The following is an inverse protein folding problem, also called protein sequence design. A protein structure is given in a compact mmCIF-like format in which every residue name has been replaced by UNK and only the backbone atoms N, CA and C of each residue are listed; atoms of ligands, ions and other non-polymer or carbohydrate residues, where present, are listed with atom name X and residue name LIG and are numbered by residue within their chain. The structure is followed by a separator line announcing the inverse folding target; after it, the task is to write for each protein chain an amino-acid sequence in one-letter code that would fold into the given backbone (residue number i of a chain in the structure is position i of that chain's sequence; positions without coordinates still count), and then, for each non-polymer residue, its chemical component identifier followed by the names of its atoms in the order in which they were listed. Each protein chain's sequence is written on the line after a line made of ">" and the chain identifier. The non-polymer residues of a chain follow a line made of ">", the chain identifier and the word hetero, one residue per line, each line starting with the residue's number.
data_IF_115616441967
#
_entry.id   IF_115616441967
#
_cell.length_a   1.000
_cell.length_b   1.000
_cell.length_c   1.000
_cell.angle_alpha   90.00
_cell.angle_beta   90.00
_cell.angle_gamma   90.00
#
_symmetry.space_group_name_H-M   'P 1'
#
loop_
_entity.id
_entity.type
_entity.pdbx_description
1 polymer ?
#
# COMPACT_ATOMS: atom_id res chain seq x y z
N UNK A 1 -9.05 32.02 1.95
CA UNK A 1 -10.16 30.95 1.14
C UNK A 1 -10.20 29.51 1.53
N UNK A 2 -10.77 28.53 1.71
CA UNK A 2 -10.57 26.93 1.47
C UNK A 2 -11.14 26.97 0.47
N UNK A 3 -10.28 25.98 -0.19
CA UNK A 3 -11.03 25.37 -1.44
C UNK A 3 -12.58 25.03 -1.06
N UNK A 4 -13.40 25.48 -2.19
CA UNK A 4 -14.79 25.12 -1.94
C UNK A 4 -14.53 23.54 -2.16
N UNK A 5 -15.42 23.16 -0.94
CA UNK A 5 -15.55 21.33 -0.42
C UNK A 5 -15.97 20.85 -1.79
N UNK A 6 -15.07 20.00 -2.10
CA UNK A 6 -15.67 18.88 -3.58
C UNK A 6 -16.66 18.11 -2.66
N UNK A 7 -17.67 18.71 -2.70
CA UNK A 7 -19.10 17.53 -1.75
C UNK A 7 -19.56 16.62 -3.37
N UNK A 8 -18.64 15.81 -3.28
CA UNK A 8 -19.44 14.52 -4.55
C UNK A 8 -20.72 14.46 -4.63
N UNK A 9 -21.42 14.77 -5.35
CA UNK A 9 -22.78 14.00 -6.26
C UNK A 9 -22.90 13.17 -7.32
N UNK A 10 -22.92 11.97 -6.13
CA UNK A 10 -23.64 10.63 -6.87
C UNK A 10 -24.06 9.68 -5.93
N UNK A 11 -24.58 8.70 -7.16
CA UNK A 11 -25.75 7.88 -6.32
C UNK A 11 -25.23 7.20 -5.53
N UNK A 12 -25.99 7.28 -3.99
CA UNK A 12 -25.67 6.33 -2.55
C UNK A 12 -26.11 4.71 -3.51
N UNK A 13 -24.96 4.04 -3.20
CA UNK A 13 -24.83 2.87 -3.41
C UNK A 13 -26.85 2.42 -3.44
N UNK A 14 -27.65 1.84 -4.48
CA UNK A 14 -29.08 1.67 -3.95
C UNK A 14 -28.64 0.30 -3.16
N UNK A 15 -27.89 -0.40 -3.09
CA UNK A 15 -27.81 -1.77 -2.26
C UNK A 15 -26.39 -1.77 -1.61
N UNK A 16 -26.06 -2.20 -0.34
CA UNK A 16 -25.17 -2.14 0.28
C UNK A 16 -25.26 -3.67 0.62
N UNK A 17 -24.23 -4.52 0.06
CA UNK A 17 -23.44 -5.91 0.45
C UNK A 17 -23.50 -5.94 1.77
N UNK A 18 -23.89 -7.39 2.07
CA UNK A 18 -23.99 -7.66 3.81
C UNK A 18 -21.94 -8.27 3.89
N UNK A 19 -21.63 -8.79 2.42
CA UNK A 19 -20.28 -9.17 2.65
C UNK A 19 -19.30 -8.26 2.51
N UNK A 20 -19.04 -7.29 1.64
CA UNK A 20 -18.76 -6.11 1.51
C UNK A 20 -18.69 -5.56 3.03
N UNK A 21 -19.65 -5.24 3.83
CA UNK A 21 -19.69 -4.63 5.13
C UNK A 21 -19.15 -5.64 6.10
N UNK A 22 -19.24 -6.88 5.88
CA UNK A 22 -18.56 -7.76 6.96
C UNK A 22 -16.90 -7.82 6.42
N UNK A 23 -16.42 -7.79 5.29
CA UNK A 23 -15.19 -7.54 4.98
C UNK A 23 -14.37 -6.27 5.88
N UNK A 24 -14.85 -5.16 5.23
CA UNK A 24 -14.84 -3.86 5.67
C UNK A 24 -14.92 -3.55 7.33
N UNK A 25 -15.69 -4.59 7.80
CA UNK A 25 -15.57 -4.23 9.78
C UNK A 25 -14.54 -5.30 10.02
N UNK A 26 -14.42 -6.19 9.65
CA UNK A 26 -13.50 -7.22 9.71
C UNK A 26 -12.28 -6.88 9.50
N UNK A 27 -11.65 -6.27 8.60
CA UNK A 27 -10.37 -5.79 8.15
C UNK A 27 -10.13 -4.56 9.44
N UNK A 28 -11.08 -3.53 9.69
CA UNK A 28 -10.66 -2.54 10.72
C UNK A 28 -10.34 -3.28 12.37
N UNK A 29 -11.26 -4.08 12.79
CA UNK A 29 -11.32 -4.86 14.06
C UNK A 29 -10.30 -5.69 13.72
N UNK A 30 -9.80 -6.48 13.16
CA UNK A 30 -8.77 -6.74 12.98
C UNK A 30 -7.12 -6.16 13.68
N UNK A 31 -7.15 -5.15 12.53
CA UNK A 31 -6.19 -4.07 12.62
C UNK A 31 -6.04 -3.50 14.56
N UNK A 32 -7.11 -3.07 14.35
CA UNK A 32 -6.95 -2.33 15.58
C UNK A 32 -6.99 -3.16 16.78
N UNK A 33 -7.72 -3.86 16.66
CA UNK A 33 -7.37 -5.37 17.59
C UNK A 33 -5.96 -5.71 17.83
N UNK A 34 -5.18 -6.01 16.71
CA UNK A 34 -3.46 -6.17 16.83
C UNK A 34 -2.69 -5.24 17.01
N UNK A 35 -3.17 -4.11 16.44
CA UNK A 35 -2.50 -2.39 16.67
C UNK A 35 -3.00 -1.54 17.63
N UNK A 36 -3.43 -1.59 19.07
CA UNK A 36 -4.05 -1.15 19.29
C UNK A 36 -3.69 0.56 19.57
N UNK A 37 -2.47 0.36 19.19
CA UNK A 37 -1.54 2.20 19.46
C UNK A 37 -1.98 3.13 18.03
N UNK A 38 -2.56 2.44 17.16
CA UNK A 38 -3.12 2.68 15.64
C UNK A 38 -4.27 3.62 16.19
N UNK A 39 -4.22 5.12 16.06
CA UNK A 39 -4.74 5.74 15.82
C UNK A 39 -5.76 6.61 14.32
N UNK A 40 -7.14 5.99 14.17
CA UNK A 40 -7.45 6.26 13.55
C UNK A 40 -9.08 7.10 13.72
N UNK A 41 -9.07 8.10 13.64
CA UNK A 41 -10.27 9.05 13.73
C UNK A 41 -11.65 8.92 13.35
N UNK A 42 -11.91 8.67 11.63
CA UNK A 42 -13.09 7.84 11.55
C UNK A 42 -12.99 6.99 10.33
N UNK A 43 -14.13 6.20 10.15
CA UNK A 43 -14.11 5.87 8.92
C UNK A 43 -15.20 6.42 8.36
N UNK A 44 -15.22 6.10 6.62
CA UNK A 44 -15.79 7.04 6.27
C UNK A 44 -16.93 5.75 4.86
N UNK A 45 -17.47 6.13 4.52
CA UNK A 45 -18.22 5.62 3.16
C UNK A 45 -18.07 7.08 2.20
N UNK A 46 -16.63 7.35 1.09
CA UNK A 46 -16.73 8.46 0.52
C UNK A 46 -16.82 7.95 -1.10
N UNK A 47 -17.70 8.85 -1.58
CA UNK A 47 -17.85 9.03 -3.33
C UNK A 47 -17.37 9.86 -3.84
N UNK A 48 -15.87 9.75 -5.06
CA UNK A 48 -15.03 10.26 -5.93
C UNK A 48 -16.34 9.93 -7.13
N UNK A 49 -16.64 10.43 -7.95
CA UNK A 49 -16.66 10.37 -8.90
C UNK A 49 -15.59 11.80 -9.54
N UNK A 50 -15.20 12.10 -10.58
CA UNK A 50 -14.85 12.82 -11.21
C UNK A 50 -15.44 12.81 -12.44
N UNK A 51 -16.72 13.75 -13.11
CA UNK A 51 -17.64 13.49 -13.88
C UNK A 51 -16.73 13.17 -15.22
N UNK A 52 -17.14 12.23 -15.67
CA UNK A 52 -16.46 11.87 -16.81
C UNK A 52 -14.88 10.97 -16.87
N UNK A 53 -14.74 10.43 -15.68
CA UNK A 53 -13.55 9.81 -15.38
C UNK A 53 -14.50 8.36 -14.60
N UNK A 54 -13.76 7.13 -15.24
CA UNK A 54 -13.96 6.12 -14.36
C UNK A 54 -13.07 6.24 -13.10
N UNK A 55 -13.97 5.90 -11.57
CA UNK A 55 -13.19 6.16 -10.40
C UNK A 55 -11.83 5.63 -10.02
N UNK A 56 -10.93 6.10 -10.23
CA UNK A 56 -9.82 5.73 -10.11
C UNK A 56 -9.20 4.84 -8.62
N UNK A 57 -10.14 5.14 -7.60
CA UNK A 57 -9.43 4.74 -6.64
C UNK A 57 -11.22 3.85 -5.77
N UNK A 58 -10.72 2.80 -5.70
CA UNK A 58 -11.67 1.69 -5.20
C UNK A 58 -11.84 2.34 -3.21
N UNK A 59 -10.62 2.71 -2.59
CA UNK A 59 -10.65 3.13 -1.25
C UNK A 59 -9.69 4.18 -1.21
N UNK A 60 -9.37 4.90 0.00
CA UNK A 60 -8.11 5.63 0.27
C UNK A 60 -8.38 6.35 1.54
N UNK A 61 -6.84 6.35 2.33
CA UNK A 61 -6.52 6.47 3.62
C UNK A 61 -6.71 8.24 3.43
N UNK A 62 -6.54 9.00 4.08
CA UNK A 62 -5.69 10.21 4.60
C UNK A 62 -5.44 10.26 5.71
N UNK A 63 -4.27 11.38 6.28
CA UNK A 63 -4.35 11.65 7.05
C UNK A 63 -4.31 12.74 7.25
N UNK A 64 -4.08 13.52 8.76
CA UNK A 64 -3.97 14.92 9.41
C UNK A 64 -2.81 15.68 9.73
N UNK A 65 -2.12 16.28 9.52
CA UNK A 65 -0.66 16.47 9.94
C UNK A 65 -1.12 17.63 10.81
N UNK A 66 -0.98 17.62 12.34
CA UNK A 66 -1.06 18.66 13.16
C UNK A 66 0.00 19.37 12.89
N UNK A 67 -0.01 21.11 13.52
CA UNK A 67 1.30 21.93 13.08
C UNK A 67 2.17 21.48 14.28
N UNK A 68 1.89 20.35 15.04
CA UNK A 68 3.32 20.19 15.90
C UNK A 68 3.69 18.50 16.08
N UNK A 69 3.02 18.01 14.47
CA UNK A 69 3.64 17.40 13.99
C UNK A 69 3.34 15.81 13.89
N UNK A 70 1.70 15.51 15.31
CA UNK A 70 1.19 14.45 15.23
C UNK A 70 0.86 13.77 14.16
N UNK A 71 1.16 13.11 13.34
CA UNK A 71 0.15 12.09 11.91
C UNK A 71 -0.88 11.50 12.90
N UNK A 72 -1.85 11.99 12.76
CA UNK A 72 -3.38 11.03 13.23
C UNK A 72 -4.08 10.39 11.59
N UNK A 73 -3.88 9.57 11.78
CA UNK A 73 -4.86 8.97 10.34
C UNK A 73 -6.53 9.44 10.37
N UNK A 74 -6.51 10.25 9.71
CA UNK A 74 -8.14 10.92 10.06
C UNK A 74 -8.81 10.82 9.67
N UNK A 75 -9.00 9.73 8.16
CA UNK A 75 -10.14 8.77 8.19
C UNK A 75 -9.58 7.67 7.01
N UNK A 76 -9.98 6.35 7.09
CA UNK A 76 -10.59 5.56 5.84
C UNK A 76 -11.56 5.65 5.10
N UNK A 77 -11.35 5.46 3.97
CA UNK A 77 -13.19 5.64 3.41
C UNK A 77 -12.53 4.23 2.23
N UNK A 78 -14.00 3.79 2.05
CA UNK A 78 -14.46 2.79 1.38
C UNK A 78 -15.08 3.22 0.24
N UNK A 79 -14.78 3.14 -1.27
CA UNK A 79 -15.77 3.93 -2.50
C UNK A 79 -16.76 3.20 -2.80
N UNK A 80 -18.09 3.62 -2.95
CA UNK A 80 -19.14 2.97 -3.64
C UNK A 80 -18.49 1.87 -4.94
N UNK A 81 -17.46 1.54 -5.29
CA UNK A 81 -17.47 0.58 -6.41
C UNK A 81 -17.07 -0.57 -5.55
N UNK A 82 -16.96 -0.86 -3.95
CA UNK A 82 -16.95 -1.76 -3.07
C UNK A 82 -18.31 -1.82 -2.75
N UNK A 83 -19.15 -1.22 -2.93
CA UNK A 83 -20.41 -1.71 -1.87
C UNK A 83 -21.28 -2.60 -2.00
N UNK A 84 -21.57 -2.80 -3.05
CA UNK A 84 -22.52 -3.81 -3.66
C UNK A 84 -21.87 -5.23 -4.34
N UNK A 85 -22.71 -6.46 -4.10
CA UNK A 85 -22.21 -7.31 -5.00
C UNK A 85 -21.71 -7.62 -6.14
N UNK A 86 -22.38 -6.98 -6.94
CA UNK A 86 -21.95 -7.15 -8.58
C UNK A 86 -20.36 -6.05 -8.52
N UNK A 87 -20.53 -5.01 -7.80
CA UNK A 87 -19.04 -4.29 -7.86
C UNK A 87 -18.01 -4.52 -6.99
N UNK A 88 -18.38 -5.65 -5.83
CA UNK A 88 -17.42 -6.58 -5.28
C UNK A 88 -16.91 -7.19 -6.13
N UNK A 89 -17.69 -8.42 -7.22
CA UNK A 89 -17.55 -8.98 -8.24
C UNK A 89 -16.48 -8.62 -9.34
N UNK A 90 -16.76 -7.29 -10.00
CA UNK A 90 -16.32 -6.43 -10.84
C UNK A 90 -15.05 -5.98 -10.13
N UNK A 91 -14.90 -5.93 -8.84
CA UNK A 91 -13.65 -5.17 -8.23
C UNK A 91 -12.48 -6.33 -8.04
N UNK A 92 -12.96 -7.47 -8.07
CA UNK A 92 -12.40 -9.13 -7.57
C UNK A 92 -11.81 -9.85 -9.39
N UNK A 93 -12.85 -9.08 -10.15
CA UNK A 93 -12.13 -9.35 -11.41
C UNK A 93 -11.51 -8.90 -12.09
N UNK A 94 -11.76 -7.42 -11.77
CA UNK A 94 -10.39 -5.93 -12.03
C UNK A 94 -9.13 -6.42 -11.68
N UNK A 95 -8.98 -6.58 -10.51
CA UNK A 95 -7.73 -6.99 -9.63
C UNK A 95 -6.93 -8.02 -10.48
N UNK A 96 -8.25 -9.44 -10.66
CA UNK A 96 -7.46 -10.74 -11.61
C UNK A 96 -6.91 -9.97 -12.22
N UNK A 97 -6.87 -9.30 -13.34
CA UNK A 97 -6.61 -8.47 -14.35
C UNK A 97 -5.58 -7.47 -14.12
N UNK A 98 -5.71 -6.58 -13.23
CA UNK A 98 -4.74 -5.66 -13.09
C UNK A 98 -3.54 -6.04 -12.32
N UNK A 99 -3.45 -7.12 -11.21
CA UNK A 99 -2.86 -8.19 -10.78
C UNK A 99 -2.11 -9.36 -11.77
N UNK A 100 -2.76 -9.40 -12.62
CA UNK A 100 -1.82 -10.23 -13.57
C UNK A 100 -0.40 -10.01 -13.86
N UNK A 101 -0.12 -8.71 -13.36
CA UNK A 101 1.32 -8.41 -12.70
C UNK A 101 1.75 -9.09 -11.41
N UNK A 102 1.10 -10.20 -10.31
CA UNK A 102 1.56 -9.96 -9.07
C UNK A 102 2.70 -11.64 -9.66
N UNK A 103 3.60 -11.56 -8.55
CA UNK A 103 4.80 -12.35 -8.63
C UNK A 103 4.08 -13.47 -8.10
N UNK A 104 3.15 -13.56 -7.61
CA UNK A 104 2.54 -14.98 -6.67
C UNK A 104 0.93 -15.32 -7.45
N UNK A 105 0.60 -16.29 -7.84
CA UNK A 105 -0.67 -16.61 -8.29
C UNK A 105 -1.82 -16.83 -6.77
N UNK A 106 -1.44 -16.91 -6.24
CA UNK A 106 -1.71 -17.57 -4.54
C UNK A 106 -2.29 -16.23 -3.89
N UNK A 107 -1.39 -14.74 -4.09
CA UNK A 107 -1.60 -13.74 -3.82
C UNK A 107 -2.85 -13.24 -3.99
N UNK A 108 -2.80 -13.63 -5.74
CA UNK A 108 -4.12 -12.88 -6.51
C UNK A 108 -5.08 -13.73 -5.90
N UNK A 109 -4.95 -15.04 -5.50
CA UNK A 109 -6.27 -15.63 -5.59
C UNK A 109 -6.88 -15.23 -4.20
N UNK A 110 -5.79 -15.11 -3.01
CA UNK A 110 -6.26 -14.74 -1.72
C UNK A 110 -7.15 -13.05 -2.05
N UNK A 111 -6.58 -11.86 -2.67
CA UNK A 111 -7.31 -10.78 -2.80
C UNK A 111 -8.43 -11.26 -3.50
N UNK A 112 -8.70 -11.93 -4.61
CA UNK A 112 -9.87 -12.26 -5.45
C UNK A 112 -11.08 -12.79 -4.18
N UNK A 113 -11.03 -13.86 -3.50
CA UNK A 113 -11.59 -14.08 -2.90
C UNK A 113 -12.39 -12.91 -1.90
N UNK A 114 -11.25 -12.32 -1.32
CA UNK A 114 -11.73 -11.21 -0.09
C UNK A 114 -11.44 -9.38 -0.70
N UNK A 115 -11.96 -9.15 -1.51
CA UNK A 115 -11.25 -7.65 -2.32
C UNK A 115 -11.38 -6.59 -1.64
N UNK A 116 -12.47 -6.56 -0.49
CA UNK A 116 -13.07 -5.40 0.75
C UNK A 116 -12.04 -5.21 1.65
N UNK A 117 -11.93 -6.56 1.53
CA UNK A 117 -10.89 -7.20 2.95
C UNK A 117 -9.75 -6.43 2.61
N UNK A 118 -9.02 -6.98 1.62
CA UNK A 118 -7.47 -6.35 1.02
C UNK A 118 -7.36 -5.09 0.66
N UNK A 119 -8.22 -4.52 0.40
CA UNK A 119 -8.35 -2.85 0.29
C UNK A 119 -8.01 -2.24 1.50
N UNK A 120 -8.99 -2.91 2.41
CA UNK A 120 -9.02 -2.01 3.78
C UNK A 120 -7.72 -2.46 4.65
N UNK A 121 -6.80 -3.68 4.53
CA UNK A 121 -6.37 -3.85 5.15
C UNK A 121 -4.48 -2.99 4.44
N UNK A 122 -4.74 -2.73 2.72
CA UNK A 122 -3.74 -2.16 2.04
C UNK A 122 -4.02 -0.19 2.65
N UNK A 123 -5.44 0.27 2.84
CA UNK A 123 -5.68 1.54 3.60
C UNK A 123 -4.63 1.72 4.83
N UNK A 124 -5.43 0.32 5.74
CA UNK A 124 -4.77 0.79 6.92
C UNK A 124 -3.24 0.60 6.95
N UNK A 125 -2.42 -0.13 6.16
CA UNK A 125 -0.96 0.15 5.77
C UNK A 125 -0.69 1.66 5.65
N UNK A 126 -1.46 2.43 4.80
CA UNK A 126 -1.07 3.80 4.78
C UNK A 126 -1.54 4.39 6.13
N UNK A 127 -2.94 4.63 6.53
CA UNK A 127 -2.96 5.01 8.41
C UNK A 127 -1.71 4.68 8.96
N UNK A 128 -0.96 2.90 8.90
CA UNK A 128 0.18 2.72 10.02
C UNK A 128 1.35 3.66 9.86
N UNK A 129 1.64 3.72 8.43
CA UNK A 129 2.87 4.73 8.09
C UNK A 129 2.57 6.32 8.39
N UNK A 130 1.41 7.25 8.25
CA UNK A 130 0.83 8.55 8.96
C UNK A 130 1.00 7.92 10.45
N UNK A 131 0.54 7.33 10.90
CA UNK A 131 0.82 7.14 12.39
C UNK A 131 2.02 7.12 12.62
N UNK A 132 3.12 6.99 12.17
CA UNK A 132 4.42 6.64 11.68
C UNK A 132 5.08 8.39 11.34
N UNK A 133 4.54 9.29 10.97
CA UNK A 133 4.24 10.51 10.79
C UNK A 133 5.72 10.55 9.26
N UNK A 134 5.18 9.42 8.68
CA UNK A 134 5.87 9.05 6.92
C UNK A 134 7.53 8.62 7.74
N UNK A 135 7.96 8.79 8.69
CA UNK A 135 9.05 8.55 9.05
C UNK A 135 9.76 6.91 8.61
N UNK A 136 8.61 6.53 8.31
CA UNK A 136 9.38 4.66 7.51
C UNK A 136 9.95 4.70 6.07
N UNK A 137 9.38 5.78 5.04
CA UNK A 137 9.50 5.84 4.06
C UNK A 137 11.24 5.81 3.78
N UNK A 138 12.00 7.08 4.26
CA UNK A 138 13.59 6.85 3.88
C UNK A 138 13.89 5.90 4.17
N UNK A 139 13.41 4.93 5.76
CA UNK A 139 14.12 4.33 6.37
C UNK A 139 13.91 2.80 5.36
N UNK A 140 13.05 2.48 4.69
CA UNK A 140 12.88 1.55 3.86
C UNK A 140 13.34 1.75 2.42
N UNK A 141 13.33 3.02 1.95
CA UNK A 141 14.55 3.09 0.53
C UNK A 141 16.16 3.00 1.29
N UNK A 142 16.67 3.66 1.84
CA UNK A 142 17.82 3.25 2.50
C UNK A 142 17.83 1.64 2.38
N UNK A 143 17.04 0.66 3.10
CA UNK A 143 17.17 -0.45 3.68
C UNK A 143 17.22 -1.39 2.37
N UNK A 144 16.11 -0.81 1.52
CA UNK A 144 15.84 -1.57 0.32
C UNK A 144 17.37 -1.26 -0.77
N UNK A 145 18.10 -0.43 -0.65
CA UNK A 145 19.18 0.49 -1.68
C UNK A 145 20.18 -0.62 -0.71
N UNK A 146 20.60 -1.01 0.40
CA UNK A 146 21.06 -1.78 1.18
C UNK A 146 20.91 -2.57 1.20
N UNK A 147 19.95 -3.19 0.95
CA UNK A 147 19.94 -4.96 0.28
C UNK A 147 20.21 -5.17 -1.28
N UNK A 148 20.07 -4.35 -1.93
CA UNK A 148 20.34 -4.24 -3.30
C UNK A 148 22.27 -4.62 -3.54
N UNK A 149 22.90 -3.63 -2.64
CA UNK A 149 24.06 -3.21 -2.06
C UNK A 149 24.99 -4.95 -2.32
N UNK A 150 23.96 -5.64 -1.29
CA UNK A 150 24.61 -6.83 -0.74
C UNK A 150 24.10 -8.18 -1.36
N UNK A 151 23.23 -7.86 -3.10
CA UNK A 151 22.87 -8.57 -3.83
C UNK A 151 23.77 -9.32 -4.72
N UNK A 152 23.60 -10.56 -5.59
CA UNK A 152 24.60 -10.97 -6.59
C UNK A 152 24.50 -9.99 -7.42
N UNK A 153 23.32 -9.62 -8.22
CA UNK A 153 23.26 -8.44 -9.24
C UNK A 153 23.67 -7.12 -8.90
N UNK A 154 24.07 -6.53 -7.75
CA UNK A 154 25.11 -5.62 -7.90
C UNK A 154 26.20 -5.98 -7.80
N UNK A 155 26.86 -7.36 -7.71
CA UNK A 155 28.10 -7.98 -7.56
C UNK A 155 28.62 -7.74 -8.84
N UNK A 156 27.42 -8.56 -9.67
CA UNK A 156 27.76 -8.18 -11.00
C UNK A 156 28.00 -6.93 -11.74
N UNK A 157 27.34 -6.01 -11.82
CA UNK A 157 26.77 -4.73 -12.00
C UNK A 157 28.48 -4.14 -11.51
N UNK A 158 28.98 -4.52 -10.38
CA UNK A 158 30.49 -3.80 -10.02
C UNK A 158 31.69 -4.78 -10.74
N UNK A 159 31.68 -5.91 -11.07
CA UNK A 159 32.73 -6.74 -11.73
C UNK A 159 32.78 -6.34 -13.20
N UNK A 160 31.78 -5.85 -13.96
CA UNK A 160 31.51 -5.43 -15.41
C UNK A 160 31.56 -3.88 -15.34
N UNK A 161 31.78 -3.22 -14.31
CA UNK A 161 32.67 -1.58 -14.48
C UNK A 161 33.89 -1.34 -14.40
N UNK A 162 34.76 -2.50 -15.18
CA UNK A 162 36.16 -2.84 -15.05
C UNK A 162 36.67 -2.06 -13.70
N UNK A 163 37.44 -2.74 -13.28
CA UNK A 163 37.75 -3.06 -11.40
C UNK A 163 38.82 -1.42 -11.12
N UNK A 164 37.94 -1.35 -10.59
CA UNK A 164 37.96 0.49 -9.80
C UNK A 164 36.98 1.23 -9.83
N UNK A 165 36.19 1.38 -10.57
CA UNK A 165 35.02 2.34 -10.74
C UNK A 165 34.14 2.28 -9.94
N UNK A 166 33.26 3.12 -8.84
CA UNK A 166 32.19 3.12 -8.60
C UNK A 166 30.85 3.20 -9.97
N UNK A 167 30.15 3.12 -9.17
CA UNK A 167 28.65 3.25 -10.39
C UNK A 167 28.51 4.24 -10.72
N UNK A 168 28.13 5.11 -11.85
CA UNK A 168 27.38 6.44 -11.88
C UNK A 168 25.48 6.48 -10.92
N UNK A 169 26.01 7.67 -10.16
CA UNK A 169 24.09 7.77 -9.18
C UNK A 169 23.76 6.99 -10.94
N UNK A 170 23.31 7.09 -11.99
CA UNK A 170 22.19 6.82 -13.14
C UNK A 170 22.57 5.19 -13.48
N UNK A 171 23.46 4.73 -13.40
CA UNK A 171 23.63 3.58 -13.53
C UNK A 171 23.23 2.89 -12.33
N UNK A 172 23.93 3.21 -10.68
CA UNK A 172 23.05 2.62 -10.01
C UNK A 172 21.62 2.38 -9.89
N UNK A 173 21.04 3.61 -10.44
CA UNK A 173 19.39 3.64 -10.41
C UNK A 173 18.82 3.18 -11.51
N UNK A 174 19.44 2.50 -12.28
CA UNK A 174 19.02 1.75 -13.55
C UNK A 174 18.63 0.18 -12.96
N UNK A 175 19.89 0.09 -12.30
CA UNK A 175 19.99 -1.26 -12.00
C UNK A 175 19.41 -1.96 -11.11
N UNK A 176 19.64 -1.17 -9.65
CA UNK A 176 18.20 -0.78 -8.74
C UNK A 176 17.04 -1.16 -9.42
N UNK A 177 16.44 -0.07 -10.21
CA UNK A 177 14.90 -0.42 -10.25
C UNK A 177 14.75 -1.60 -11.23
N UNK A 178 15.99 -2.33 -11.58
CA UNK A 178 15.80 -3.53 -13.32
C UNK A 178 15.42 -5.01 -11.72
N UNK A 179 16.49 -4.59 -10.50
CA UNK A 179 16.14 -5.12 -9.50
C UNK A 179 14.85 -5.44 -8.35
N UNK A 180 14.86 -4.38 -8.45
CA UNK A 180 13.75 -3.95 -7.73
C UNK A 180 11.88 -4.76 -8.18
N UNK A 181 12.32 -4.77 -9.66
CA UNK A 181 11.05 -5.06 -10.29
C UNK A 181 10.63 -6.41 -10.58
N UNK A 182 11.70 -7.13 -9.82
CA UNK A 182 10.92 -8.77 -9.37
C UNK A 182 11.19 -8.67 -7.77
N UNK A 183 10.91 -7.83 -7.30
CA UNK A 183 10.77 -8.10 -5.39
C UNK A 183 9.65 -7.95 -4.77
N UNK A 184 8.85 -6.80 -5.41
CA UNK A 184 7.55 -6.55 -5.00
C UNK A 184 6.45 -7.13 -4.99
N UNK A 185 5.79 -7.40 -4.41
CA UNK A 185 4.50 -8.26 -4.64
C UNK A 185 3.43 -7.53 -6.02
N UNK A 186 3.35 -6.68 -6.14
CA UNK A 186 2.33 -5.89 -6.56
C UNK A 186 2.80 -4.92 -7.69
N UNK A 187 2.13 -4.93 -9.15
CA UNK A 187 2.50 -3.47 -9.76
C UNK A 187 2.06 -2.25 -8.97
N UNK A 188 1.15 -2.04 -8.23
CA UNK A 188 0.94 -0.75 -7.74
C UNK A 188 2.13 -0.28 -6.87
N UNK A 189 3.00 -1.19 -6.46
CA UNK A 189 4.07 -0.80 -5.51
C UNK A 189 5.18 0.03 -6.11
N UNK A 190 5.08 0.43 -7.18
CA UNK A 190 6.04 0.99 -8.78
C UNK A 190 5.22 2.38 -9.12
N UNK A 191 6.23 3.28 -9.64
CA UNK A 191 5.83 4.40 -10.44
C UNK A 191 4.54 4.27 -11.28
N UNK A 192 3.23 4.69 -11.39
CA UNK A 192 2.20 4.33 -12.79
C UNK A 192 2.27 3.01 -12.48
N UNK A 193 2.65 2.58 -11.63
CA UNK A 193 2.07 0.58 -11.92
C UNK A 193 3.37 0.11 -12.78
N UNK A 194 4.06 0.38 -12.52
CA UNK A 194 5.45 0.50 -13.91
C UNK A 194 6.24 0.01 -13.16
N UNK A 195 6.79 -1.44 -13.61
CA UNK A 195 7.78 -1.96 -12.92
C UNK A 195 9.11 -1.77 -12.90
N UNK A 196 9.63 -1.11 -14.29
CA UNK A 196 10.78 -0.63 -14.88
C UNK A 196 10.95 0.84 -14.25
N UNK A 197 9.93 1.67 -14.01
CA UNK A 197 10.40 2.81 -13.77
C UNK A 197 10.71 3.10 -11.66
N UNK A 198 10.77 1.94 -11.09
CA UNK A 198 11.74 1.86 -9.31
C UNK A 198 10.11 1.80 -8.76
N UNK A 199 10.52 1.58 -7.60
CA UNK A 199 9.27 1.71 -6.45
C UNK A 199 9.19 3.02 -6.33
N UNK A 200 7.52 2.72 -5.57
CA UNK A 200 6.48 3.76 -5.25
C UNK A 200 6.40 3.56 -3.92
N UNK A 201 7.30 4.39 -3.09
CA UNK A 201 7.29 3.67 -1.71
C UNK A 201 6.08 3.68 -0.52
N UNK A 202 5.27 4.66 -1.23
CA UNK A 202 3.68 4.93 -0.50
C UNK A 202 2.92 3.92 -0.49
N UNK A 203 2.81 3.19 -1.61
CA UNK A 203 2.15 1.94 -2.36
C UNK A 203 2.99 0.81 -2.15
N UNK A 204 4.08 0.57 -2.24
CA UNK A 204 4.81 -0.66 -1.66
C UNK A 204 4.93 -0.36 -0.12
N UNK A 205 4.48 0.55 0.77
CA UNK A 205 4.08 0.09 2.31
C UNK A 205 2.73 -0.47 2.43
N UNK A 206 1.79 0.30 1.86
CA UNK A 206 0.28 -0.19 1.59
C UNK A 206 0.52 -1.96 1.52
N UNK A 207 1.20 -2.18 0.12
CA UNK A 207 1.01 -3.21 -0.41
C UNK A 207 1.87 -4.64 0.46
N UNK A 208 3.14 -3.97 0.98
CA UNK A 208 3.49 -5.02 1.94
C UNK A 208 3.00 -5.33 2.94
N UNK A 209 2.17 -4.12 3.54
CA UNK A 209 1.42 -4.06 4.76
C UNK A 209 -0.06 -5.55 4.69
N UNK A 210 -0.67 -5.28 3.30
CA UNK A 210 -1.46 -6.17 3.15
C UNK A 210 -1.02 -7.81 3.04
N UNK A 211 -0.07 -8.00 2.32
CA UNK A 211 0.84 -8.91 2.14
C UNK A 211 0.97 -9.69 3.43
N UNK A 212 1.72 -9.11 4.44
CA UNK A 212 2.01 -10.01 5.48
C UNK A 212 0.88 -9.72 6.81
N UNK A 213 0.04 -9.02 6.69
CA UNK A 213 -1.45 -9.15 7.07
C UNK A 213 -2.51 -10.77 6.65
N UNK A 214 -1.65 -10.68 5.72
CA UNK A 214 -3.45 -11.47 4.97
C UNK A 214 -2.38 -13.22 4.70
N UNK A 215 -1.42 -13.08 4.71
CA UNK A 215 -0.34 -14.20 4.14
C UNK A 215 0.34 -14.76 5.19
N UNK A 216 0.54 -13.60 6.72
CA UNK A 216 1.33 -14.28 7.51
C UNK A 216 2.76 -14.73 6.93
N UNK A 217 3.29 -15.72 7.35
CA UNK A 217 3.80 -16.68 7.28
C UNK A 217 4.68 -16.68 5.56
N UNK A 218 3.65 -16.77 5.12
CA UNK A 218 3.75 -17.27 3.74
C UNK A 218 3.76 -15.94 2.52
N UNK A 219 3.99 -14.39 3.64
CA UNK A 219 4.39 -13.23 2.77
C UNK A 219 5.72 -12.93 2.77
N UNK A 220 5.94 -12.45 1.35
CA UNK A 220 7.65 -12.13 0.61
C UNK A 220 7.76 -11.50 1.70
N UNK A 221 9.59 -11.81 1.77
CA UNK A 221 10.39 -11.51 2.31
C UNK A 221 10.53 -10.09 2.32
N UNK A 222 10.74 -8.97 0.94
CA UNK A 222 10.53 -7.56 0.96
C UNK A 222 9.20 -7.21 1.87
N UNK A 223 8.37 -7.94 1.68
CA UNK A 223 6.87 -7.48 2.31
C UNK A 223 7.19 -7.49 3.84
N UNK A 224 7.67 -8.42 4.73
CA UNK A 224 8.11 -8.81 5.87
C UNK A 224 9.08 -7.48 6.55
N UNK A 225 10.00 -7.44 5.48
CA UNK A 225 11.31 -6.19 6.06
C UNK A 225 10.48 -5.18 5.91
N UNK A 226 9.26 -4.29 4.91
CA UNK A 226 8.98 -3.42 4.98
C UNK A 226 7.88 -2.97 6.10
N UNK A 227 7.27 -4.27 6.20
CA UNK A 227 6.18 -4.11 7.34
C UNK A 227 6.75 -4.19 8.63
N UNK A 228 7.65 -4.55 9.20
CA UNK A 228 8.39 -4.36 9.73
C UNK A 228 8.81 -3.63 10.01
N UNK A 229 9.24 -2.33 9.28
CA UNK A 229 10.44 -1.01 9.24
C UNK A 229 8.84 -0.31 9.72
N UNK A 230 7.67 -0.22 8.48
CA UNK A 230 6.28 0.31 9.58
C UNK A 230 6.14 0.45 10.51
N UNK A 231 5.91 -0.75 11.08
CA UNK A 231 5.98 -0.86 12.35
C UNK A 231 6.78 -0.44 13.78
N UNK A 232 8.00 -0.07 13.46
CA UNK A 232 8.61 0.03 13.89
C UNK A 232 8.53 1.66 14.33
N UNK A 233 8.03 2.18 13.70
CA UNK A 233 8.43 3.87 13.01
C UNK A 233 6.72 4.22 13.86
N UNK A 234 5.88 3.51 13.65
CA UNK A 234 4.41 3.84 13.88
C UNK A 234 4.68 3.63 15.79
N UNK A 235 5.21 2.36 16.13
CA UNK A 235 5.69 2.16 17.54
C UNK A 235 6.41 3.41 18.09
N UNK A 236 7.52 3.33 17.51
CA UNK A 236 8.46 4.48 18.83
C UNK A 236 7.74 5.93 18.70
N UNK A 237 6.92 6.43 17.39
CA UNK A 237 5.94 7.61 17.57
C UNK A 237 5.19 7.63 18.20
N UNK A 238 4.61 6.55 18.49
CA UNK A 238 3.35 6.29 19.62
C UNK A 238 4.14 5.85 20.61
N UNK A 239 5.68 5.76 21.10
CA UNK A 239 5.65 5.75 22.31
C UNK A 239 5.61 4.52 22.90
N UNK A 240 5.14 3.45 22.03
CA UNK A 240 4.81 2.09 22.53
C UNK A 240 6.56 0.85 22.08
N UNK A 241 6.81 0.52 22.91
CA UNK A 241 8.02 -0.82 22.97
C UNK A 241 7.62 -1.96 22.53
#
# INVERSE_FOLDING_TARGET
>A
MQPPGRIGAGITPKELSLESTRQFAQAVDDILTKYPFVKLKALRGEYYPVRGEETSSYAHASGVFSIHGDGIGHYVAINAPLASDADRARAASASKRSYYDNKYAQYNDDYAARPVYYTMIHEMGHVMDINGKGGSQRKIEAALESKFRTSPEYADMIDDLWSGNNPTPGQFRQQYNKWMSTKLVSAYSYENSDRDKGPYIVEAIAEAFADVEMRGDKAEAMSKLIHQLVLAEAKKVKGVT
#
